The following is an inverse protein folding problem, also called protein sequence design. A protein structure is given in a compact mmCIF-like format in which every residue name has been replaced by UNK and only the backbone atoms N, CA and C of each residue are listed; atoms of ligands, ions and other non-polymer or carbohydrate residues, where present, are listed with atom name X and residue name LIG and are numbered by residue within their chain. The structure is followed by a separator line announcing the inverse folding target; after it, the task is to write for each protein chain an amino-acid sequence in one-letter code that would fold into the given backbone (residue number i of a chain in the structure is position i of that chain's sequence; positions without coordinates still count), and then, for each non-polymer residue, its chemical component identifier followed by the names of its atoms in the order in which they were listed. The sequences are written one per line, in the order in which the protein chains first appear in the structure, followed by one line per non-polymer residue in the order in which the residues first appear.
data_IF_206553076581
#
_entry.id   IF_206553076581
#
_cell.length_a   1.000
_cell.length_b   1.000
_cell.length_c   1.000
_cell.angle_alpha   90.00
_cell.angle_beta   90.00
_cell.angle_gamma   90.00
#
_symmetry.space_group_name_H-M   'P 1'
#
loop_
_entity.id
_entity.type
_entity.pdbx_description
1 polymer ?
#
# COMPACT_ATOMS: atom_id res chain seq x y z
N UNK A 1 2.92 9.85 25.24
CA UNK A 1 2.25 9.11 23.62
C UNK A 1 3.31 8.58 22.98
N UNK A 2 3.54 7.56 22.69
CA UNK A 2 4.79 6.43 21.99
C UNK A 2 4.55 6.51 21.02
N UNK A 3 5.50 7.58 19.63
CA UNK A 3 4.67 7.91 18.60
C UNK A 3 5.68 6.52 18.06
N UNK A 4 5.01 6.03 17.10
CA UNK A 4 5.38 4.59 15.90
C UNK A 4 6.66 5.19 15.31
N UNK A 5 7.70 4.81 15.20
CA UNK A 5 8.50 5.14 14.14
C UNK A 5 8.29 5.28 12.56
N UNK A 6 8.80 6.04 11.92
CA UNK A 6 8.10 6.03 10.28
C UNK A 6 9.08 4.92 9.70
N UNK A 7 8.47 4.66 8.61
CA UNK A 7 9.10 3.56 7.54
C UNK A 7 8.75 3.31 6.58
N UNK A 8 10.13 2.79 5.75
CA UNK A 8 9.86 2.83 4.51
C UNK A 8 9.58 1.46 3.92
N UNK A 9 9.19 0.96 3.15
CA UNK A 9 8.90 -0.36 2.71
C UNK A 9 9.57 0.05 1.45
N UNK A 10 11.38 -0.81 1.42
CA UNK A 10 12.09 -0.98 0.13
C UNK A 10 12.11 -2.02 -0.59
N UNK A 11 11.05 -3.00 -0.50
CA UNK A 11 11.49 -4.55 -1.15
C UNK A 11 9.77 -4.65 -1.28
N UNK A 12 9.73 -4.77 -2.17
CA UNK A 12 8.16 -5.52 -3.02
C UNK A 12 8.25 -6.56 -4.02
N UNK A 13 7.76 -7.49 -3.38
CA UNK A 13 7.75 -9.22 -3.93
C UNK A 13 6.42 -9.07 -4.94
N UNK A 14 5.67 -8.33 -5.01
CA UNK A 14 4.67 -7.98 -6.45
C UNK A 14 5.23 -7.50 -7.32
N UNK A 15 6.31 -6.53 -7.32
CA UNK A 15 6.96 -6.38 -8.79
C UNK A 15 8.17 -6.85 -9.05
N UNK A 16 8.34 -8.30 -8.00
CA UNK A 16 9.06 -8.80 -8.90
C UNK A 16 9.18 -10.01 -10.00
N UNK A 17 9.90 -10.12 -11.09
CA UNK A 17 9.83 -10.85 -11.99
C UNK A 17 9.88 -11.93 -11.18
N UNK A 18 10.18 -13.16 -10.73
CA UNK A 18 10.11 -14.48 -10.05
C UNK A 18 8.61 -14.77 -9.15
N UNK A 19 7.82 -13.29 -8.70
CA UNK A 19 6.49 -14.02 -8.30
C UNK A 19 5.53 -14.09 -9.34
N UNK A 20 4.80 -14.79 -8.76
CA UNK A 20 3.42 -15.35 -9.75
C UNK A 20 2.19 -14.89 -8.85
N UNK A 21 1.28 -13.91 -9.18
CA UNK A 21 -0.40 -13.68 -8.50
C UNK A 21 -0.84 -14.87 -9.60
N UNK A 22 -1.83 -15.37 -8.68
CA UNK A 22 -2.91 -15.86 -8.54
C UNK A 22 -4.47 -14.88 -7.71
N UNK A 23 -5.94 -14.90 -8.66
CA UNK A 23 -6.89 -14.26 -7.66
C UNK A 23 -7.87 -15.41 -7.89
N UNK A 24 -8.65 -14.62 -6.68
CA UNK A 24 -10.41 -15.51 -7.35
C UNK A 24 -11.22 -14.13 -7.78
N UNK A 25 -12.40 -14.59 -8.15
CA UNK A 25 -13.84 -13.71 -8.42
C UNK A 25 -12.92 -11.68 -8.80
N UNK A 26 -11.70 -12.06 -10.08
CA UNK A 26 -12.06 -11.25 -11.26
C UNK A 26 -12.61 -10.81 -12.44
N UNK A 27 -13.33 -10.16 -12.49
CA UNK A 27 -14.03 -9.43 -13.26
C UNK A 27 -13.51 -9.54 -14.78
N UNK A 28 -14.21 -10.26 -15.70
CA UNK A 28 -14.02 -10.36 -17.11
C UNK A 28 -13.45 -8.94 -17.27
N UNK A 29 -12.09 -8.79 -18.39
CA UNK A 29 -11.19 -7.73 -18.68
C UNK A 29 -10.57 -7.12 -18.15
N UNK A 30 -10.55 -7.45 -16.95
CA UNK A 30 -9.38 -7.36 -15.86
C UNK A 30 -8.04 -8.06 -15.69
N UNK A 31 -7.07 -7.58 -15.32
CA UNK A 31 -5.88 -8.35 -15.40
C UNK A 31 -5.20 -8.67 -13.98
N UNK A 32 -5.24 -9.17 -13.24
CA UNK A 32 -4.25 -9.42 -11.93
C UNK A 32 -2.89 -9.05 -11.65
N UNK A 33 -2.60 -9.05 -12.77
CA UNK A 33 -1.10 -8.63 -12.88
C UNK A 33 -1.01 -6.86 -13.06
N UNK A 34 -1.86 -6.23 -13.13
CA UNK A 34 -2.24 -4.70 -13.09
C UNK A 34 -1.60 -4.26 -11.46
N UNK A 35 -2.01 -5.25 -10.21
CA UNK A 35 -1.49 -5.42 -9.26
C UNK A 35 -0.20 -4.97 -8.82
N UNK A 36 0.65 -5.04 -9.84
CA UNK A 36 2.43 -5.28 -9.52
C UNK A 36 2.86 -4.40 -10.40
N UNK A 37 2.10 -3.13 -11.39
CA UNK A 37 2.63 -2.00 -11.90
C UNK A 37 2.24 -1.23 -10.98
N UNK A 38 3.32 0.19 -10.79
CA UNK A 38 2.93 1.32 -10.10
C UNK A 38 2.05 2.33 -10.31
N UNK A 39 1.09 2.08 -11.41
CA UNK A 39 0.04 2.70 -12.04
C UNK A 39 -1.31 2.97 -11.55
N UNK A 40 -1.64 3.37 -10.61
CA UNK A 40 -3.15 3.58 -9.87
C UNK A 40 -4.08 3.67 -11.00
N UNK A 41 -3.85 4.07 -11.92
CA UNK A 41 -5.39 4.08 -13.13
C UNK A 41 -5.38 2.70 -13.60
N UNK A 42 -4.34 1.96 -13.72
CA UNK A 42 -4.37 0.67 -14.16
C UNK A 42 -5.12 -0.60 -12.93
N UNK A 43 -5.70 -0.50 -12.88
CA UNK A 43 -6.68 -1.39 -11.36
C UNK A 43 -7.17 -2.85 -11.75
N UNK A 44 -7.08 -4.08 -11.14
CA UNK A 44 -8.20 -5.24 -11.23
C UNK A 44 -9.00 -4.66 -10.25
N UNK A 45 -10.38 -5.20 -11.07
CA UNK A 45 -11.48 -5.06 -10.43
C UNK A 45 -12.02 -6.43 -9.95
N UNK A 46 -12.67 -6.81 -8.69
CA UNK A 46 -12.97 -8.06 -8.43
C UNK A 46 -14.64 -7.99 -8.06
N UNK A 47 -15.33 -8.69 -8.34
CA UNK A 47 -16.45 -9.42 -8.14
C UNK A 47 -17.03 -8.81 -6.63
N UNK A 48 -18.70 -8.76 -6.60
CA UNK A 48 -19.01 -8.70 -4.63
C UNK A 48 -18.89 -10.40 -4.07
N UNK A 49 -18.42 -10.43 -3.04
CA UNK A 49 -18.42 -11.62 -2.37
C UNK A 49 -16.94 -11.64 -1.66
N UNK A 50 -16.77 -13.19 -1.05
CA UNK A 50 -14.95 -13.36 -1.02
C UNK A 50 -14.37 -13.50 -1.77
N UNK A 51 -13.26 -12.83 -1.86
CA UNK A 51 -12.66 -13.11 -2.90
C UNK A 51 -10.67 -12.34 -2.33
N UNK A 52 -9.88 -12.94 -3.28
CA UNK A 52 -8.87 -13.04 -2.62
C UNK A 52 -7.51 -12.46 -3.99
N UNK A 53 -6.45 -11.52 -3.46
CA UNK A 53 -5.39 -11.76 -4.40
C UNK A 53 -3.86 -12.10 -3.82
N UNK A 54 -3.59 -13.38 -4.12
CA UNK A 54 -2.07 -14.10 -3.76
C UNK A 54 -1.12 -14.13 -4.49
N UNK A 55 -0.26 -14.35 -3.94
CA UNK A 55 0.95 -13.93 -4.58
C UNK A 55 2.02 -15.46 -4.23
N UNK A 56 3.07 -16.04 -4.94
CA UNK A 56 3.62 -17.03 -4.90
C UNK A 56 5.25 -16.22 -4.97
N UNK A 57 6.16 -16.09 -4.43
CA UNK A 57 7.46 -15.70 -4.18
C UNK A 57 8.34 -16.17 -4.62
N UNK A 58 8.02 -17.64 -5.02
CA UNK A 58 8.94 -18.96 -5.58
C UNK A 58 9.63 -19.62 -4.06
N UNK A 59 10.07 -19.19 -3.29
CA UNK A 59 10.73 -19.01 -2.17
C UNK A 59 10.14 -18.37 -0.78
N UNK A 60 10.11 -19.29 0.06
CA UNK A 60 10.37 -18.47 1.84
C UNK A 60 11.09 -17.24 1.68
N UNK A 61 9.67 -16.15 2.03
CA UNK A 61 10.59 -14.45 2.11
C UNK A 61 10.25 -13.97 3.34
N UNK A 62 10.85 -13.13 3.94
CA UNK A 62 10.61 -12.17 5.23
C UNK A 62 9.63 -11.19 4.31
N UNK A 63 8.70 -11.54 5.17
CA UNK A 63 7.76 -10.41 4.84
C UNK A 63 7.04 -8.90 6.42
N UNK A 64 7.40 -8.03 6.57
CA UNK A 64 6.92 -7.35 7.85
C UNK A 64 6.18 -6.18 7.33
N UNK A 65 5.80 -6.04 6.06
CA UNK A 65 4.29 -4.62 5.84
C UNK A 65 3.82 -5.10 4.71
N UNK A 66 2.81 -4.84 4.16
CA UNK A 66 1.77 -5.10 2.93
C UNK A 66 1.00 -3.55 2.53
N UNK A 67 1.39 -3.04 1.47
CA UNK A 67 0.56 -2.10 1.10
C UNK A 67 -0.60 -1.74 0.19
N UNK A 68 -1.84 -1.42 0.25
CA UNK A 68 -2.57 -0.83 -0.59
C UNK A 68 -2.87 -0.06 -1.11
N UNK A 69 -2.95 0.27 -2.24
CA UNK A 69 -3.11 1.78 -2.55
C UNK A 69 -3.97 1.82 -4.08
N UNK A 70 -4.70 3.36 -3.86
CA UNK A 70 -5.84 3.04 -5.49
C UNK A 70 -6.80 2.19 -5.27
N UNK A 71 -7.47 2.03 -3.84
CA UNK A 71 -8.51 0.84 -3.60
C UNK A 71 -10.00 1.63 -3.33
N UNK A 72 -11.18 0.45 -3.24
CA UNK A 72 -12.26 0.97 -2.79
C UNK A 72 -12.33 0.03 -1.94
N UNK A 73 -12.13 -0.33 -1.07
CA UNK A 73 -12.40 -1.42 0.10
C UNK A 73 -13.02 -0.75 0.82
N UNK A 74 -13.30 0.42 1.63
CA UNK A 74 -14.22 1.07 2.74
C UNK A 74 -15.00 1.70 1.62
N UNK A 75 -14.85 2.14 0.74
CA UNK A 75 -16.17 2.95 0.08
C UNK A 75 -17.38 1.40 -0.25
N UNK A 76 -16.79 0.39 -0.84
CA UNK A 76 -17.73 -0.51 -1.12
C UNK A 76 -17.76 -1.50 0.01
N UNK A 77 -17.50 -1.24 1.34
CA UNK A 77 -17.90 -1.85 2.71
C UNK A 77 -17.85 -2.68 2.89
N UNK A 78 -16.44 -3.33 2.39
CA UNK A 78 -15.42 -4.93 2.70
C UNK A 78 -15.98 -4.81 4.12
N UNK A 79 -16.30 -6.07 4.54
CA UNK A 79 -16.37 -6.35 6.11
C UNK A 79 -15.45 -7.38 6.44
N UNK A 80 -14.55 -7.58 5.79
CA UNK A 80 -13.22 -8.27 6.58
C UNK A 80 -12.44 -7.94 5.45
N UNK A 81 -11.05 -7.70 5.88
CA UNK A 81 -9.79 -7.53 4.75
C UNK A 81 -8.92 -8.50 5.76
N UNK A 82 -8.68 -9.66 4.96
CA UNK A 82 -7.46 -10.23 6.11
C UNK A 82 -6.01 -11.07 5.37
N UNK A 83 -4.93 -10.52 6.19
CA UNK A 83 -3.71 -11.16 5.03
C UNK A 83 -3.17 -12.23 6.08
N UNK A 84 -3.01 -12.95 4.97
CA UNK A 84 -2.31 -14.63 5.47
C UNK A 84 -1.01 -14.83 4.87
N UNK A 85 -0.10 -15.79 5.65
CA UNK A 85 1.00 -16.28 5.10
C UNK A 85 0.74 -17.60 5.44
N UNK A 86 1.24 -18.66 4.38
CA UNK A 86 1.22 -19.86 4.23
C UNK A 86 2.69 -20.76 3.29
N UNK A 87 3.14 -21.64 4.04
CA UNK A 87 4.01 -22.75 2.91
C UNK A 87 2.95 -23.68 2.01
N UNK A 88 1.49 -23.84 1.89
CA UNK A 88 0.89 -24.48 1.80
C UNK A 88 0.04 -23.24 0.12
N UNK A 89 0.05 -24.08 -1.15
CA UNK A 89 0.10 -22.73 -2.04
C UNK A 89 -1.75 -22.88 -2.03
N UNK A 90 -2.54 -23.78 -1.24
CA UNK A 90 -4.24 -23.73 -0.59
C UNK A 90 -4.49 -23.68 0.38
N UNK A 91 -3.80 -22.59 0.93
CA UNK A 91 -3.97 -22.08 2.26
C UNK A 91 -4.69 -23.16 3.54
N UNK A 92 -4.42 -24.71 3.31
CA UNK A 92 -5.20 -25.43 4.18
C UNK A 92 -4.43 -25.39 5.67
N UNK A 93 -2.75 -25.05 5.62
CA UNK A 93 -2.37 -24.50 6.81
C UNK A 93 -1.54 -22.85 6.44
N UNK A 94 -2.42 -21.92 7.75
CA UNK A 94 -2.14 -20.66 7.00
C UNK A 94 -1.97 -20.03 8.22
N UNK A 95 -1.65 -18.85 8.37
CA UNK A 95 -1.35 -18.32 9.98
C UNK A 95 -1.99 -16.74 9.00
N UNK A 96 -2.59 -16.13 10.24
CA UNK A 96 -3.02 -14.65 9.84
C UNK A 96 -2.16 -13.67 10.26
N UNK A 97 -1.45 -12.96 9.91
CA UNK A 97 -0.62 -11.92 9.79
C UNK A 97 -1.29 -10.76 10.29
N UNK A 98 -2.60 -9.90 9.74
CA UNK A 98 -3.29 -8.66 9.63
C UNK A 98 -4.74 -9.30 9.63
N UNK A 99 -5.14 -8.38 10.46
CA UNK A 99 -6.97 -8.55 9.98
C UNK A 99 -7.58 -7.20 10.34
N UNK A 100 -8.49 -6.88 9.67
CA UNK A 100 -9.77 -5.29 9.81
C UNK A 100 -10.42 -5.90 9.46
N UNK A 101 -11.82 -5.55 10.29
CA UNK A 101 -12.88 -6.11 10.54
C UNK A 101 -13.98 -4.57 10.20
N UNK A 102 -15.17 -4.55 10.08
CA UNK A 102 -16.41 -3.40 9.82
C UNK A 102 -16.18 -3.70 11.27
N UNK A 103 -16.94 -2.70 11.87
CA UNK A 103 -17.58 -2.82 13.49
C UNK A 103 -19.21 -2.36 13.17
N UNK A 104 -19.54 -1.81 12.04
CA UNK A 104 -20.74 -0.86 12.22
C UNK A 104 -21.35 -0.37 10.69
N UNK A 105 -22.84 -0.53 10.08
CA UNK A 105 -23.02 -0.21 8.99
C UNK A 105 -22.91 1.28 8.53
N UNK A 106 -21.97 2.14 9.72
CA UNK A 106 -22.54 3.43 9.49
C UNK A 106 -21.45 4.09 8.05
N UNK A 107 -21.52 5.40 8.08
CA UNK A 107 -21.29 6.24 6.89
C UNK A 107 -20.19 6.93 7.49
N UNK A 108 -19.40 8.00 7.79
CA UNK A 108 -18.46 6.92 7.10
C UNK A 108 -17.79 5.79 7.86
N UNK A 109 -17.90 4.30 7.16
CA UNK A 109 -17.26 3.15 7.98
C UNK A 109 -16.03 3.10 8.99
N UNK A 110 -16.21 1.97 9.93
CA UNK A 110 -15.60 2.18 10.98
C UNK A 110 -15.34 0.81 11.20
N UNK A 111 -13.56 0.40 11.30
CA UNK A 111 -13.09 -0.30 11.21
C UNK A 111 -12.56 -0.77 12.57
N UNK A 112 -11.88 -2.03 12.54
CA UNK A 112 -11.19 -2.39 13.96
C UNK A 112 -10.73 -3.39 13.44
N UNK A 113 -9.33 -4.15 14.08
CA UNK A 113 -8.49 -5.06 14.16
C UNK A 113 -7.42 -5.19 14.79
N UNK A 114 -6.21 -6.07 14.40
CA UNK A 114 -4.81 -6.56 14.57
C UNK A 114 -4.25 -5.93 13.88
N UNK A 115 -4.15 -4.93 13.30
CA UNK A 115 -3.12 -4.03 12.09
C UNK A 115 -2.55 -2.82 12.88
N UNK A 116 -1.18 -2.37 12.36
CA UNK A 116 -0.64 -1.21 12.70
C UNK A 116 -0.88 -0.37 11.55
N UNK A 117 -1.60 0.14 11.49
CA UNK A 117 -1.60 1.87 10.40
C UNK A 117 -0.71 2.40 11.40
N UNK A 118 0.76 2.73 10.76
CA UNK A 118 1.24 4.08 11.40
C UNK A 118 1.74 4.42 12.13
N UNK A 119 0.55 3.89 13.52
CA UNK A 119 0.74 4.46 14.97
C UNK A 119 0.35 3.14 15.70
N UNK A 120 1.53 2.91 16.41
CA UNK A 120 1.53 1.40 17.38
C UNK A 120 0.02 0.96 18.19
N UNK A 121 -0.41 -0.31 17.78
CA UNK A 121 -0.98 -0.86 18.75
C UNK A 121 -2.83 -1.24 18.68
N UNK A 122 -3.08 -2.12 18.45
CA UNK A 122 -4.76 -2.53 17.78
C UNK A 122 -5.80 -1.27 17.98
N UNK A 123 -5.96 -0.98 16.47
CA UNK A 123 -6.89 0.25 16.41
C UNK A 123 -8.47 -0.24 16.92
N UNK A 124 -8.57 0.37 18.28
CA UNK A 124 -10.33 0.31 18.23
C UNK A 124 -10.66 1.18 17.25
N UNK A 125 -11.40 1.06 16.59
CA UNK A 125 -12.97 1.46 15.71
C UNK A 125 -12.13 2.59 15.44
N UNK A 126 -11.89 2.83 14.04
CA UNK A 126 -11.14 4.30 12.94
C UNK A 126 -12.09 4.00 12.38
N UNK A 127 -12.22 5.36 11.86
CA UNK A 127 -13.16 6.04 10.94
C UNK A 127 -12.19 6.02 9.52
N UNK A 128 -12.47 5.60 8.53
CA UNK A 128 -11.16 5.18 7.22
C UNK A 128 -12.14 5.64 5.98
N UNK A 129 -11.35 6.14 5.19
CA UNK A 129 -12.03 6.12 3.62
C UNK A 129 -10.87 5.45 2.55
N UNK A 130 -11.48 5.96 1.74
CA UNK A 130 -10.39 5.32 0.08
C UNK A 130 -8.72 5.65 -0.44
N UNK A 131 -9.29 7.41 0.61
CA UNK A 131 -8.19 8.13 -0.68
C UNK A 131 -6.95 7.94 0.34
N UNK A 132 -6.62 7.50 1.38
CA UNK A 132 -5.23 7.57 1.86
C UNK A 132 -4.80 5.68 1.36
N UNK A 133 -3.50 5.64 0.89
CA UNK A 133 -3.59 4.04 1.22
C UNK A 133 -3.59 3.15 2.17
N UNK A 134 -3.50 2.20 2.02
CA UNK A 134 -3.55 1.24 3.58
C UNK A 134 -2.69 1.10 3.52
N UNK A 135 -1.58 0.85 5.09
CA UNK A 135 -0.44 -0.10 5.10
C UNK A 135 -0.58 -0.74 6.15
N UNK A 136 -0.18 -1.95 6.04
CA UNK A 136 -0.20 -3.09 7.22
C UNK A 136 1.07 -2.88 7.96
N UNK A 137 1.78 -2.69 9.08
CA UNK A 137 2.86 -2.86 9.36
C UNK A 137 3.03 -4.10 10.44
N UNK A 138 3.81 -5.45 10.20
CA UNK A 138 3.68 -6.77 10.08
C UNK A 138 4.67 -6.59 11.38
N UNK A 139 4.86 -7.66 12.08
CA UNK A 139 5.53 -8.82 12.81
C UNK A 139 6.16 -9.16 11.18
N UNK A 140 7.43 -9.81 11.35
CA UNK A 140 7.84 -10.45 10.27
C UNK A 140 7.67 -12.05 10.40
N UNK A 141 7.38 -12.32 9.44
CA UNK A 141 7.04 -13.82 8.78
C UNK A 141 7.51 -13.69 7.89
N UNK A 142 7.54 -15.28 7.38
CA UNK A 142 8.82 -15.93 6.61
C UNK A 142 7.41 -17.19 5.68
N UNK A 143 7.36 -16.52 4.95
CA UNK A 143 6.42 -17.91 4.26
C UNK A 143 6.75 -17.85 2.81
N UNK A 144 6.33 -18.70 1.99
CA UNK A 144 6.30 -18.29 0.13
C UNK A 144 4.94 -17.89 -0.18
N UNK A 145 4.14 -18.56 0.19
CA UNK A 145 2.81 -17.82 -0.28
C UNK A 145 2.32 -16.81 0.83
N UNK A 146 1.51 -15.76 0.01
CA UNK A 146 0.49 -14.54 1.17
C UNK A 146 -0.48 -14.02 0.35
N UNK A 147 -1.48 -14.12 0.63
CA UNK A 147 -2.94 -13.91 0.35
C UNK A 147 -3.48 -12.26 1.28
N UNK A 148 -3.80 -11.37 0.38
CA UNK A 148 -4.89 -10.91 0.66
C UNK A 148 -6.17 -11.29 0.45
N UNK A 149 -7.02 -11.68 1.39
CA UNK A 149 -8.70 -12.02 1.45
C UNK A 149 -9.08 -10.69 1.99
N UNK A 150 -10.35 -10.73 1.23
CA UNK A 150 -11.53 -9.61 1.26
C UNK A 150 -13.39 -9.88 0.85
N UNK A 151 -13.80 -9.55 1.52
CA UNK A 151 -15.15 -9.58 1.82
C UNK A 151 -16.24 -8.34 1.30
N UNK A 152 -16.85 -8.43 0.51
CA UNK A 152 -16.96 -6.91 -0.40
C UNK A 152 -18.81 -7.23 -0.73
N UNK A 153 -19.55 -6.13 -0.27
CA UNK A 153 -21.11 -6.26 -0.87
C UNK A 153 -21.36 -6.38 -2.08
N UNK A 154 -19.93 -5.47 -3.29
CA UNK A 154 -20.20 -5.06 -4.18
C UNK A 154 -18.75 -5.19 -4.78
N UNK A 155 -18.91 -5.03 -6.44
CA UNK A 155 -17.26 -4.69 -7.07
C UNK A 155 -16.31 -3.75 -6.49
N UNK A 156 -14.97 -4.33 -6.12
CA UNK A 156 -14.25 -3.72 -5.63
C UNK A 156 -12.81 -3.43 -6.28
N UNK A 157 -12.59 -2.07 -6.40
CA UNK A 157 -10.96 -2.29 -7.59
C UNK A 157 -9.88 -2.19 -6.57
N UNK A 158 -8.76 -2.24 -6.75
CA UNK A 158 -7.81 -2.40 -6.26
C UNK A 158 -6.25 -1.77 -7.84
N UNK A 159 -5.96 -1.21 -7.05
CA UNK A 159 -4.90 -0.68 -7.92
C UNK A 159 -3.18 -1.25 -7.95
N UNK A 160 -2.97 -0.98 -6.71
CA UNK A 160 -1.67 -1.21 -6.28
C UNK A 160 -1.74 -2.20 -5.30
N UNK A 161 -0.62 -3.20 -5.02
CA UNK A 161 -0.90 -3.63 -3.94
C UNK A 161 1.64 -3.92 -3.93
N UNK A 162 1.47 -4.09 -2.38
CA UNK A 162 2.95 -4.31 -2.23
C UNK A 162 3.39 -4.92 -1.14
N UNK A 163 4.14 -5.64 -0.79
CA UNK A 163 4.35 -6.89 0.24
C UNK A 163 5.81 -7.07 -0.56
N UNK A 164 6.57 -6.86 1.01
CA UNK A 164 7.97 -6.97 1.95
C UNK A 164 8.54 -6.66 2.94
N UNK A 165 9.91 -5.95 2.65
CA UNK A 165 10.77 -5.58 3.83
C UNK A 165 10.33 -4.28 3.83
N UNK A 166 10.65 -3.73 5.78
CA UNK A 166 10.36 -2.13 5.75
C UNK A 166 11.69 -1.66 6.27
N UNK A 167 12.48 -0.66 6.37
CA UNK A 167 13.33 -0.11 6.74
C UNK A 167 12.34 1.13 7.83
N UNK A 168 12.97 0.47 8.94
CA UNK A 168 11.97 1.39 10.18
C UNK A 168 13.15 2.35 10.93
N UNK A 169 12.77 3.69 10.96
CA UNK A 169 13.73 4.61 11.66
C UNK A 169 13.67 4.27 12.91
N UNK A 170 14.76 4.53 13.54
CA UNK A 170 14.72 4.29 15.12
C UNK A 170 14.24 5.52 15.89
N UNK A 171 13.76 6.71 15.14
CA UNK A 171 13.15 7.86 15.58
C UNK A 171 12.13 8.00 14.85
N UNK A 172 10.88 8.55 15.34
CA UNK A 172 9.71 9.50 14.80
C UNK A 172 10.30 11.22 13.73
N UNK A 173 9.95 11.06 12.52
CA UNK A 173 10.01 12.40 12.39
C UNK A 173 9.29 13.46 12.98
N UNK A 174 10.05 14.34 13.20
CA UNK A 174 9.23 15.68 13.89
C UNK A 174 8.45 16.28 12.75
N UNK A 175 7.20 16.71 13.20
CA UNK A 175 5.83 17.12 12.67
C UNK A 175 6.34 18.30 12.07
N UNK A 176 6.33 18.64 10.75
CA UNK A 176 7.06 19.57 9.70
C UNK A 176 8.73 19.57 9.21
N UNK A 177 9.21 18.09 9.61
CA UNK A 177 10.18 17.85 8.88
C UNK A 177 9.94 17.36 7.43
N UNK A 178 10.46 18.35 6.22
CA UNK A 178 10.34 18.36 5.16
C UNK A 178 11.51 17.98 4.14
N UNK A 179 11.77 16.82 3.76
CA UNK A 179 12.78 16.21 3.60
C UNK A 179 12.91 16.95 2.83
N UNK A 180 14.64 17.39 2.36
CA UNK A 180 15.16 18.92 1.17
C UNK A 180 15.70 17.63 0.03
N UNK A 181 14.71 17.32 -1.26
CA UNK A 181 14.87 16.56 -1.52
C UNK A 181 16.44 17.18 -2.77
N UNK A 182 17.75 16.42 -2.03
CA UNK A 182 18.77 16.29 -2.78
C UNK A 182 19.79 17.51 -2.46
N UNK A 183 19.25 18.13 -1.67
CA UNK A 183 20.21 19.62 -0.90
C UNK A 183 20.58 20.31 -2.53
N UNK A 184 19.41 20.56 -3.15
CA UNK A 184 19.86 21.24 -5.00
C UNK A 184 19.20 22.31 -4.84
N UNK A 185 19.53 23.20 -4.33
CA UNK A 185 18.27 24.31 -5.11
C UNK A 185 18.82 25.08 -6.33
N UNK A 186 17.57 25.24 -6.91
CA UNK A 186 17.24 25.42 -8.32
C UNK A 186 16.29 26.77 -8.32
N UNK A 187 17.62 27.76 -8.78
CA UNK A 187 17.10 28.82 -9.09
C UNK A 187 16.67 29.42 -10.90
N UNK A 188 15.82 29.60 -11.25
CA UNK A 188 15.52 29.74 -12.63
C UNK A 188 15.22 31.55 -12.35
N UNK A 189 15.77 31.91 -13.12
CA UNK A 189 16.03 33.50 -13.64
C UNK A 189 15.45 33.76 -15.30
N UNK A 190 14.44 34.26 -15.21
CA UNK A 190 13.77 34.53 -16.77
C UNK A 190 14.56 36.25 -17.04
N UNK A 191 15.50 35.71 -18.38
CA UNK A 191 15.65 36.49 -18.64
C UNK A 191 14.82 37.38 -20.04
N UNK A 192 14.76 39.01 -19.70
CA UNK A 192 13.64 39.85 -20.40
C UNK A 192 15.08 40.72 -20.51
N UNK A 193 14.59 41.72 -22.57
CA UNK A 193 15.43 42.99 -22.95
C UNK A 193 14.84 43.50 -21.99
N UNK A 194 15.09 44.77 -22.31
CA UNK A 194 15.01 46.22 -21.72
C UNK A 194 13.46 46.43 -22.66
N UNK A 195 13.12 45.93 -23.44
CA UNK A 195 11.55 45.48 -24.26
C UNK A 195 10.48 45.01 -24.10
N UNK A 196 11.04 44.04 -23.14
CA UNK A 196 10.56 43.27 -22.12
C UNK A 196 10.16 41.83 -23.32
N UNK A 197 11.22 41.63 -24.30
CA UNK A 197 11.08 40.01 -24.86
C UNK A 197 11.48 39.49 -24.15
N UNK A 198 11.40 38.21 -24.00
CA UNK A 198 11.92 36.90 -23.53
C UNK A 198 13.12 36.57 -24.50
N UNK A 199 13.89 36.54 -23.65
CA UNK A 199 15.68 36.21 -23.90
C UNK A 199 15.74 34.83 -23.63
N UNK A 200 15.48 33.97 -22.72
CA UNK A 200 15.10 32.42 -22.53
C UNK A 200 15.15 32.64 -20.76
N UNK A 201 15.43 31.18 -20.19
CA UNK A 201 15.57 31.18 -19.12
C UNK A 201 17.25 30.49 -18.67
N UNK A 202 17.52 30.97 -17.45
CA UNK A 202 18.71 30.48 -16.84
C UNK A 202 18.43 29.39 -15.86
N UNK A 203 18.64 28.44 -15.47
CA UNK A 203 18.50 27.21 -14.65
C UNK A 203 19.89 27.26 -13.90
N UNK A 204 20.01 27.45 -12.63
CA UNK A 204 21.39 27.85 -11.98
C UNK A 204 21.29 26.17 -10.70
N UNK A 205 22.07 25.36 -11.01
CA UNK A 205 21.74 24.30 -9.55
C UNK A 205 22.94 24.47 -9.19
N UNK A 206 22.65 24.73 -7.73
CA UNK A 206 23.99 24.91 -6.95
C UNK A 206 23.14 23.08 -5.71
N UNK A 207 24.41 22.71 -5.84
CA UNK A 207 24.74 21.25 -4.97
C UNK A 207 25.65 21.58 -3.76
N UNK A 208 25.37 21.44 -2.40
CA UNK A 208 26.01 21.65 -0.95
C UNK A 208 26.39 19.99 -0.63
#
# INVERSE_FOLDING_TARGET
MSFDNAFIGYNNYFAAAASTLTASGVDTGFNINSLKNWQAFDYVQFASGTNYAQIDCGSAVNVDYVAICAHELFTKNCTAITIKGSSDVAFGTSTTLATLTRDSAGTPPVYSGSYKLNTSTSLASQVVNDDPHICFKLDTATFRYYRLTFTCASSVKIGVMAIGLKMEFERGFYGGFMPQTWNEEITTTVNKSIGGIYLGTSIERSGT
#
